data_IF_453366461044
#
_entry.id   IF_453366461044
#
_cell.length_a   1.000
_cell.length_b   1.000
_cell.length_c   1.000
_cell.angle_alpha   90.00
_cell.angle_beta   90.00
_cell.angle_gamma   90.00
#
_symmetry.space_group_name_H-M   'P 1'
#
loop_
_entity.id
_entity.type
_entity.pdbx_description
1 polymer ?
#
# COMPACT_ATOMS: atom_id res chain seq x y z
N UNK A 1 -14.51 9.28 4.76
CA UNK A 1 -13.84 10.44 4.43
C UNK A 1 -13.76 9.90 3.12
N UNK A 2 -13.41 11.32 2.47
CA UNK A 2 -13.56 11.09 0.83
C UNK A 2 -12.30 11.59 0.85
N UNK A 3 -10.93 11.90 1.41
CA UNK A 3 -9.29 11.88 1.74
C UNK A 3 -8.84 11.59 2.29
N UNK A 4 -7.12 11.17 1.95
CA UNK A 4 -6.66 10.39 2.32
C UNK A 4 -5.26 10.87 1.88
N UNK A 5 -4.43 10.06 3.22
CA UNK A 5 -3.25 11.00 2.97
C UNK A 5 -2.13 10.06 4.01
N UNK A 6 -1.04 9.99 3.00
CA UNK A 6 0.17 9.16 2.95
C UNK A 6 1.43 9.49 2.75
N UNK A 7 2.51 9.18 3.81
CA UNK A 7 3.74 10.26 3.79
C UNK A 7 4.96 9.37 3.24
N UNK A 8 6.35 8.94 3.27
CA UNK A 8 7.23 8.14 2.91
C UNK A 8 8.75 9.45 2.88
N UNK A 9 9.82 8.14 3.14
CA UNK A 9 10.93 8.67 2.98
C UNK A 9 11.46 8.18 2.05
N UNK A 10 12.74 8.32 1.36
CA UNK A 10 13.55 7.58 -0.12
C UNK A 10 15.01 7.76 1.10
N UNK A 11 15.79 6.30 0.88
CA UNK A 11 16.84 6.54 1.15
C UNK A 11 17.66 6.21 -0.04
N UNK A 12 19.11 6.91 -0.15
CA UNK A 12 20.02 7.23 -0.67
C UNK A 12 20.78 5.53 -0.75
N UNK A 13 20.71 4.80 -1.56
CA UNK A 13 21.92 3.88 -2.05
C UNK A 13 22.70 4.28 -3.53
N UNK A 14 23.64 2.88 -3.64
CA UNK A 14 24.01 3.03 -4.58
C UNK A 14 23.18 1.97 -5.79
N UNK A 15 22.48 1.62 -4.76
CA UNK A 15 21.35 1.07 -6.35
C UNK A 15 20.38 2.01 -7.08
N UNK A 16 20.02 2.35 -8.12
CA UNK A 16 18.88 2.42 -8.50
C UNK A 16 17.36 2.56 -7.95
N UNK A 17 16.90 3.19 -7.50
CA UNK A 17 15.61 3.18 -6.87
C UNK A 17 16.01 3.11 -5.16
N UNK A 18 14.88 3.73 -4.20
CA UNK A 18 14.69 3.36 -3.12
C UNK A 18 13.07 2.57 -2.60
N UNK A 19 13.41 1.88 -2.31
CA UNK A 19 11.99 1.78 -1.54
C UNK A 19 11.68 2.78 -0.66
N UNK A 20 10.45 2.36 -0.80
CA UNK A 20 9.57 3.43 0.68
C UNK A 20 9.59 3.45 2.08
N UNK A 21 10.22 4.49 2.57
CA UNK A 21 10.34 4.30 4.06
C UNK A 21 9.22 5.06 5.11
N UNK A 22 8.57 4.50 6.33
CA UNK A 22 7.95 5.19 7.22
C UNK A 22 8.95 6.54 7.91
N UNK A 23 8.43 6.82 8.83
CA UNK A 23 8.92 7.70 9.84
C UNK A 23 10.29 7.29 10.64
N UNK A 24 9.79 6.17 11.10
CA UNK A 24 10.59 5.21 12.24
C UNK A 24 11.50 4.29 11.16
N UNK A 25 11.78 4.73 9.77
CA UNK A 25 12.66 4.39 9.24
C UNK A 25 12.42 2.53 8.64
N UNK A 26 10.60 2.09 8.87
CA UNK A 26 10.81 0.74 8.64
C UNK A 26 10.42 0.95 7.02
N UNK A 27 10.11 0.00 5.88
CA UNK A 27 9.60 -0.33 5.19
C UNK A 27 8.05 0.07 4.95
N UNK A 28 7.89 1.21 4.53
CA UNK A 28 6.21 1.22 4.20
C UNK A 28 5.78 2.93 4.13
N UNK A 29 4.78 2.88 4.31
CA UNK A 29 4.17 4.26 4.04
C UNK A 29 3.42 4.58 5.81
N UNK A 30 3.38 6.10 5.98
CA UNK A 30 2.88 6.68 7.37
C UNK A 30 1.30 6.90 6.80
N UNK A 31 0.39 6.76 7.17
CA UNK A 31 -1.27 7.13 7.21
C UNK A 31 -1.39 8.34 7.86
N UNK A 32 -1.84 9.04 7.32
CA UNK A 32 -2.12 10.68 7.69
C UNK A 32 -4.11 10.65 7.82
N UNK A 33 -4.73 9.98 8.81
CA UNK A 33 -5.86 10.75 8.90
C UNK A 33 -6.47 11.83 8.83
N UNK A 34 -7.46 12.34 7.71
CA UNK A 34 -7.39 13.80 8.03
C UNK A 34 -8.51 13.92 9.03
N UNK A 35 -8.40 14.97 10.25
CA UNK A 35 -9.65 15.13 11.26
C UNK A 35 -11.04 15.90 10.73
N UNK A 36 -10.74 16.85 9.50
CA UNK A 36 -11.66 17.42 8.54
C UNK A 36 -11.56 17.77 7.56
N UNK A 37 -12.65 18.21 6.68
CA UNK A 37 -12.39 18.93 5.36
C UNK A 37 -13.04 19.74 5.80
N UNK A 38 -12.36 21.35 5.08
CA UNK A 38 -13.73 22.85 4.60
C UNK A 38 -13.47 23.24 3.50
N UNK A 39 -14.76 23.53 2.89
CA UNK A 39 -14.57 23.89 1.69
C UNK A 39 -14.40 25.90 1.72
N UNK A 40 -13.90 26.30 1.04
CA UNK A 40 -13.57 27.84 1.05
C UNK A 40 -14.66 28.10 0.47
N UNK A 41 -15.12 29.81 0.40
CA UNK A 41 -16.64 30.68 0.15
C UNK A 41 -17.04 30.17 -1.12
N UNK A 42 -15.79 30.98 -1.88
CA UNK A 42 -16.24 30.95 -3.25
C UNK A 42 -16.10 28.84 -4.20
N UNK A 43 -16.21 28.02 -3.48
CA UNK A 43 -16.24 26.78 -3.42
C UNK A 43 -15.45 25.70 -4.22
N UNK A 44 -13.97 26.96 -4.22
CA UNK A 44 -12.97 26.43 -5.25
C UNK A 44 -11.95 25.55 -4.58
N UNK A 45 -11.64 25.84 -3.46
CA UNK A 45 -10.71 25.18 -2.70
C UNK A 45 -11.06 24.41 -1.60
N UNK A 46 -10.10 23.12 -1.17
CA UNK A 46 -10.62 22.41 -0.18
C UNK A 46 -9.35 22.63 1.12
N UNK A 47 -9.66 22.62 2.53
CA UNK A 47 -8.20 22.61 3.49
C UNK A 47 -8.86 21.11 3.82
N UNK A 48 -8.04 20.48 4.07
CA UNK A 48 -7.99 19.42 4.56
C UNK A 48 -6.95 19.55 6.29
N UNK A 49 -7.70 19.15 7.14
CA UNK A 49 -7.16 19.34 8.65
C UNK A 49 -6.67 17.74 8.91
N UNK A 50 -4.91 17.86 9.23
CA UNK A 50 -4.42 16.62 9.39
C UNK A 50 -3.37 17.24 10.62
N UNK A 51 -3.76 16.35 11.50
CA UNK A 51 -3.45 16.68 13.20
C UNK A 51 -1.92 15.76 12.83
N UNK A 52 -1.11 16.49 13.47
CA UNK A 52 0.13 15.68 13.76
C UNK A 52 0.84 15.55 12.50
N UNK A 53 0.71 15.83 11.20
CA UNK A 53 1.33 16.34 10.13
C UNK A 53 3.38 17.12 10.16
N UNK A 54 3.83 16.38 9.76
CA UNK A 54 5.35 16.61 9.78
C UNK A 54 5.70 17.05 8.38
N UNK A 55 6.99 18.01 8.12
CA UNK A 55 7.79 17.92 7.30
C UNK A 55 8.40 16.51 6.84
N UNK A 56 8.18 15.61 5.45
CA UNK A 56 8.63 14.54 4.92
C UNK A 56 8.95 14.54 2.80
N UNK A 57 9.47 13.83 3.16
CA UNK A 57 9.55 13.96 1.72
C UNK A 57 9.07 13.31 0.27
N UNK A 58 7.79 12.62 0.86
CA UNK A 58 6.73 12.68 -0.21
C UNK A 58 5.43 12.48 0.63
N UNK A 59 4.91 12.95 0.07
CA UNK A 59 3.12 13.77 0.61
C UNK A 59 2.12 13.27 -0.50
N UNK A 60 1.26 11.78 -0.53
CA UNK A 60 0.41 11.39 -1.31
C UNK A 60 -0.84 12.04 -0.65
N UNK A 61 -1.72 12.81 -2.07
CA UNK A 61 -2.89 13.01 -0.84
C UNK A 61 -4.32 13.13 -2.25
N UNK A 62 -4.62 12.22 -1.57
CA UNK A 62 -5.72 10.70 -2.27
C UNK A 62 -7.19 11.76 -2.67
N UNK A 63 -7.95 11.56 -3.12
CA UNK A 63 -9.67 12.18 -3.00
C UNK A 63 -10.19 11.45 -3.55
N UNK A 64 -11.60 10.98 -3.54
CA UNK A 64 -12.77 10.29 -4.55
C UNK A 64 -14.16 11.38 -4.15
N UNK A 65 -14.26 11.91 -4.86
CA UNK A 65 -15.44 13.05 -4.63
C UNK A 65 -16.62 12.77 -5.64
N UNK A 66 -17.39 13.44 -6.13
CA UNK A 66 -18.68 13.20 -6.48
C UNK A 66 -18.82 14.83 -7.13
N UNK A 67 -19.28 14.88 -8.25
CA UNK A 67 -20.29 16.59 -8.43
C UNK A 67 -21.37 16.36 -8.22
N UNK A 68 -21.61 17.81 -8.12
CA UNK A 68 -23.42 17.81 -8.09
C UNK A 68 -24.53 16.59 -8.60
N UNK A 69 -23.76 16.74 -9.81
CA UNK A 69 -25.14 15.61 -10.55
C UNK A 69 -24.57 13.78 -9.85
N UNK A 70 -23.90 13.68 -9.53
CA UNK A 70 -23.73 12.80 -8.49
C UNK A 70 -22.53 11.98 -9.30
N UNK A 71 -21.38 12.57 -10.46
CA UNK A 71 -20.76 11.78 -10.95
C UNK A 71 -19.30 11.61 -10.25
N UNK A 72 -18.63 10.03 -9.81
CA UNK A 72 -17.56 9.97 -8.88
C UNK A 72 -16.27 10.13 -9.71
N UNK A 73 -15.55 10.88 -9.24
CA UNK A 73 -13.95 10.98 -9.44
C UNK A 73 -12.71 10.62 -8.50
N UNK A 74 -11.62 10.36 -9.14
CA UNK A 74 -10.65 9.95 -7.67
C UNK A 74 -9.38 10.75 -8.55
N UNK A 75 -8.70 11.02 -7.79
CA UNK A 75 -7.12 11.70 -8.12
C UNK A 75 -6.68 11.64 -7.10
N UNK A 76 -5.04 11.78 -7.05
CA UNK A 76 -4.08 11.48 -6.88
C UNK A 76 -3.10 13.06 -6.71
N UNK A 77 -2.43 13.93 -5.57
CA UNK A 77 -1.52 14.56 -5.95
C UNK A 77 -0.48 14.29 -5.37
N UNK A 78 0.74 14.50 -5.39
CA UNK A 78 2.12 14.06 -5.01
C UNK A 78 2.70 15.44 -4.31
N UNK A 79 2.99 15.67 -3.19
CA UNK A 79 4.06 17.25 -2.94
C UNK A 79 5.07 16.82 -1.60
N UNK A 80 5.73 17.58 -1.60
CA UNK A 80 7.26 17.65 -1.07
C UNK A 80 6.63 19.09 0.60
N UNK A 81 6.03 18.37 1.43
CA UNK A 81 6.03 19.95 2.16
C UNK A 81 7.26 19.98 3.40
N UNK A 82 8.29 20.75 3.00
CA UNK A 82 9.58 20.68 3.42
C UNK A 82 9.60 21.57 4.71
N UNK A 83 8.41 22.27 4.74
CA UNK A 83 8.30 23.12 6.07
C UNK A 83 6.59 23.30 6.08
N UNK A 84 6.17 23.13 7.12
CA UNK A 84 4.82 23.61 7.54
C UNK A 84 4.36 25.26 8.01
N UNK A 85 3.70 26.39 7.43
CA UNK A 85 3.81 27.47 7.64
C UNK A 85 1.79 27.83 8.62
N UNK A 86 1.99 28.46 9.07
CA UNK A 86 0.90 28.63 10.01
C UNK A 86 -0.64 29.00 8.89
N UNK A 87 -1.46 28.04 8.86
CA UNK A 87 -3.14 28.62 7.90
C UNK A 87 -3.54 29.70 8.62
N UNK A 88 -4.00 30.46 7.95
CA UNK A 88 -5.00 31.39 8.34
C UNK A 88 -6.37 31.46 7.57
N UNK A 89 -6.84 30.89 8.09
CA UNK A 89 -8.70 30.61 7.05
C UNK A 89 -9.07 31.80 6.71
N UNK A 90 -8.93 33.42 7.22
CA UNK A 90 -9.60 34.10 6.64
C UNK A 90 -8.84 34.29 5.40
N UNK A 91 -7.76 34.58 5.80
CA UNK A 91 -6.70 35.43 4.51
C UNK A 91 -7.00 34.25 3.29
N UNK A 92 -7.22 33.01 3.38
CA UNK A 92 -7.28 31.94 2.16
C UNK A 92 -8.76 31.78 2.07
N UNK A 93 -9.46 32.63 2.59
CA UNK A 93 -10.97 32.81 2.15
C UNK A 93 -12.04 31.34 2.48
N UNK A 94 -11.71 30.95 3.57
CA UNK A 94 -12.47 30.16 4.30
C UNK A 94 -13.30 30.85 5.11
N UNK A 95 -13.45 32.05 5.23
CA UNK A 95 -13.23 32.92 6.40
C UNK A 95 -13.09 32.33 7.78
N UNK A 96 -13.96 33.07 9.08
CA UNK A 96 -13.40 32.75 10.02
C UNK A 96 -13.98 31.18 10.69
N UNK A 97 -13.14 30.30 10.95
CA UNK A 97 -12.93 28.70 11.71
C UNK A 97 -12.43 28.23 12.02
N UNK A 98 -13.15 27.62 12.86
CA UNK A 98 -12.43 26.77 14.07
C UNK A 98 -11.66 24.91 13.70
N UNK A 99 -10.84 25.18 13.13
CA UNK A 99 -10.06 24.22 12.35
C UNK A 99 -9.78 22.84 13.33
N UNK A 100 -10.85 22.21 13.67
CA UNK A 100 -11.13 20.36 14.18
C UNK A 100 -9.69 19.63 13.96
N UNK A 101 -8.72 19.68 14.74
CA UNK A 101 -7.51 19.36 14.62
C UNK A 101 -7.64 17.71 15.89
N UNK A 102 -8.50 17.34 16.00
CA UNK A 102 -8.60 16.47 17.28
C UNK A 102 -8.63 14.96 16.29
N UNK A 103 -7.29 14.65 16.95
CA UNK A 103 -6.69 13.28 16.03
C UNK A 103 -7.89 11.99 15.99
N UNK A 104 -7.95 11.97 14.84
CA UNK A 104 -9.21 10.93 14.52
C UNK A 104 -8.25 9.38 13.83
N UNK A 105 -8.36 8.35 15.25
CA UNK A 105 -7.75 7.58 14.54
C UNK A 105 -8.23 7.35 13.61
N UNK A 106 -7.81 6.92 12.17
CA UNK A 106 -8.30 6.28 11.18
C UNK A 106 -9.50 4.93 11.62
N UNK A 107 -10.34 5.64 11.31
CA UNK A 107 -11.84 4.93 11.38
C UNK A 107 -11.55 3.76 11.86
N UNK A 108 -10.87 3.21 12.45
CA UNK A 108 -10.07 1.62 13.04
C UNK A 108 -10.85 0.73 11.72
N UNK A 109 -9.93 0.84 10.74
CA UNK A 109 -10.46 0.00 9.87
C UNK A 109 -11.81 -0.70 9.74
N UNK A 110 -12.98 0.98 9.38
CA UNK A 110 -13.86 0.61 9.06
C UNK A 110 -14.41 -0.76 8.85
N UNK A 111 -15.02 -1.37 9.38
CA UNK A 111 -14.75 -2.95 9.79
C UNK A 111 -14.44 -3.60 9.05
N UNK A 112 -13.07 -4.14 9.26
CA UNK A 112 -12.19 -4.75 7.98
C UNK A 112 -13.09 -5.64 7.53
N UNK A 113 -13.34 -4.97 6.10
CA UNK A 113 -14.10 -5.67 5.09
C UNK A 113 -13.66 -7.39 5.56
N UNK A 114 -14.62 -8.37 5.41
CA UNK A 114 -13.95 -9.92 5.57
C UNK A 114 -12.80 -10.31 4.56
N UNK A 115 -12.61 -10.89 5.02
CA UNK A 115 -10.92 -10.99 4.41
C UNK A 115 -11.94 -11.50 2.91
N UNK A 116 -11.60 -11.61 1.64
CA UNK A 116 -12.00 -11.69 0.67
C UNK A 116 -11.19 -11.98 -0.97
N UNK A 117 -11.26 -13.01 -1.96
CA UNK A 117 -10.66 -12.97 -2.72
C UNK A 117 -10.35 -11.53 -3.68
N UNK A 118 -12.04 -10.90 -3.96
CA UNK A 118 -12.27 -10.20 -4.65
C UNK A 118 -10.93 -8.57 -4.37
N UNK A 119 -11.36 -8.68 -2.92
CA UNK A 119 -9.99 -7.65 -2.18
C UNK A 119 -8.64 -8.06 -2.44
N UNK A 120 -8.81 -9.34 -2.50
CA UNK A 120 -7.62 -9.71 -2.73
C UNK A 120 -6.72 -9.43 -4.05
N UNK A 121 -8.02 -9.52 -4.92
CA UNK A 121 -7.02 -9.69 -6.92
C UNK A 121 -7.16 -7.88 -6.78
N UNK A 122 -7.72 -6.54 -6.04
CA UNK A 122 -7.47 -5.08 -5.91
C UNK A 122 -6.51 -4.97 -5.51
N UNK A 123 -5.65 -5.52 -4.07
CA UNK A 123 -4.98 -5.63 -3.47
C UNK A 123 -3.76 -5.85 -4.30
N UNK A 124 -3.32 -7.25 -5.11
CA UNK A 124 -2.84 -7.52 -6.25
C UNK A 124 -2.45 -6.41 -7.20
N UNK A 125 -3.35 -6.23 -7.70
CA UNK A 125 -2.90 -4.95 -8.92
C UNK A 125 -2.38 -3.56 -8.38
N UNK A 126 -3.05 -3.00 -6.85
CA UNK A 126 -2.72 -1.65 -6.42
C UNK A 126 -1.14 -1.93 -5.77
N UNK A 127 -0.64 -2.98 -5.57
CA UNK A 127 0.87 -3.26 -5.17
C UNK A 127 1.37 -3.80 -6.21
N UNK A 128 1.17 -3.95 -7.04
CA UNK A 128 1.80 -4.82 -8.35
C UNK A 128 2.29 -6.24 -8.33
N UNK A 129 1.78 -6.57 -7.75
CA UNK A 129 2.11 -8.32 -7.30
C UNK A 129 2.15 -8.56 -8.95
N UNK A 130 1.33 -8.53 -9.50
CA UNK A 130 0.99 -9.32 -10.61
C UNK A 130 1.92 -9.38 -11.96
N UNK A 131 2.88 -7.74 -11.56
CA UNK A 131 3.99 -7.35 -12.17
C UNK A 131 5.05 -8.96 -12.25
N UNK A 132 5.49 -9.26 -10.91
CA UNK A 132 6.07 -10.20 -11.06
C UNK A 132 5.51 -11.57 -10.88
N UNK A 133 4.54 -11.56 -10.32
CA UNK A 133 3.99 -13.00 -10.17
C UNK A 133 2.84 -13.79 -11.21
N UNK A 134 2.12 -12.90 -12.00
CA UNK A 134 1.26 -13.09 -12.73
C UNK A 134 0.46 -13.58 -12.33
N UNK A 135 -0.85 -13.77 -12.92
CA UNK A 135 -1.91 -14.64 -12.59
C UNK A 135 -2.14 -15.22 -13.71
N UNK A 136 -1.51 -15.56 -14.72
CA UNK A 136 -1.99 -17.00 -15.87
C UNK A 136 -0.64 -17.98 -15.62
N UNK A 137 -0.81 -19.01 -16.39
CA UNK A 137 0.34 -20.23 -16.51
C UNK A 137 0.81 -19.39 -17.84
N UNK A 138 1.60 -18.23 -18.07
CA UNK A 138 1.73 -18.77 -19.25
C UNK A 138 3.57 -18.83 -19.50
N UNK A 139 4.29 -20.02 -19.87
CA UNK A 139 5.59 -20.54 -19.63
C UNK A 139 6.91 -19.61 -20.61
N UNK A 140 6.27 -18.65 -21.62
CA UNK A 140 6.72 -18.02 -22.92
C UNK A 140 7.27 -17.04 -22.09
N UNK A 141 6.38 -16.62 -20.75
CA UNK A 141 6.77 -15.13 -20.36
C UNK A 141 7.72 -15.85 -18.87
N UNK A 142 9.27 -14.71 -19.05
CA UNK A 142 9.84 -14.88 -18.15
C UNK A 142 9.49 -13.92 -16.78
N UNK A 143 9.32 -14.36 -15.52
CA UNK A 143 8.95 -13.77 -14.31
C UNK A 143 9.76 -13.35 -13.45
N UNK A 144 9.48 -12.47 -12.33
CA UNK A 144 10.17 -11.89 -11.75
C UNK A 144 10.19 -12.81 -10.53
N UNK A 145 8.67 -13.61 -10.24
CA UNK A 145 9.05 -14.07 -9.07
C UNK A 145 7.88 -15.73 -10.08
N UNK A 146 7.86 -16.33 -8.93
CA UNK A 146 6.54 -17.79 -9.06
C UNK A 146 5.25 -17.57 -9.58
N UNK A 147 4.74 -18.11 -10.41
CA UNK A 147 3.68 -17.52 -11.17
C UNK A 147 2.77 -18.16 -10.06
N UNK A 148 1.38 -17.47 -9.55
CA UNK A 148 0.24 -17.75 -8.78
C UNK A 148 -0.87 -18.84 -9.14
N UNK A 149 -0.98 -19.06 -10.62
CA UNK A 149 -1.30 -20.21 -11.10
C UNK A 149 -0.99 -21.52 -11.01
N UNK A 150 -1.79 -21.89 -10.30
CA UNK A 150 -1.96 -23.34 -9.54
C UNK A 150 -0.93 -23.31 -8.31
N UNK A 151 -0.52 -22.37 -7.86
CA UNK A 151 0.34 -22.02 -6.43
C UNK A 151 -0.19 -22.85 -5.55
N UNK A 152 -1.10 -22.48 -4.84
CA UNK A 152 -1.88 -22.73 -3.95
C UNK A 152 -2.28 -24.11 -3.72
N UNK A 153 -1.57 -25.32 -2.43
CA UNK A 153 -2.09 -26.49 -2.59
C UNK A 153 -1.00 -27.70 -3.16
N UNK A 154 -0.04 -26.67 -4.14
CA UNK A 154 1.19 -27.38 -5.04
C UNK A 154 2.21 -28.23 -3.90
N UNK A 155 3.27 -28.75 -4.26
CA UNK A 155 4.04 -29.03 -3.80
C UNK A 155 5.27 -28.27 -4.47
N UNK A 156 6.65 -27.46 -3.59
CA UNK A 156 7.66 -26.66 -4.61
C UNK A 156 8.95 -26.81 -3.79
N UNK A 157 10.03 -27.05 -4.48
CA UNK A 157 11.22 -26.98 -3.85
C UNK A 157 11.74 -25.39 -3.80
N UNK A 158 12.28 -25.36 -2.49
CA UNK A 158 12.56 -23.98 -2.28
C UNK A 158 14.04 -24.03 -1.66
N UNK A 159 14.78 -22.55 -1.40
CA UNK A 159 16.11 -23.33 -0.44
C UNK A 159 15.62 -22.14 0.50
N UNK A 160 16.22 -22.60 1.78
CA UNK A 160 16.31 -22.26 3.04
C UNK A 160 17.56 -22.21 3.47
N UNK A 161 18.24 -20.90 3.94
CA UNK A 161 19.92 -21.24 4.02
C UNK A 161 20.68 -21.58 3.41
N UNK A 162 20.20 -21.55 1.91
CA UNK A 162 20.94 -22.38 0.43
C UNK A 162 20.80 -23.85 0.48
N UNK A 163 19.66 -24.17 1.67
CA UNK A 163 19.56 -25.94 1.50
C UNK A 163 18.56 -25.88 1.00
N UNK A 164 18.31 -26.78 -0.11
CA UNK A 164 16.98 -27.32 -1.10
C UNK A 164 16.05 -28.34 0.14
N UNK A 165 14.60 -27.66 0.02
CA UNK A 165 13.72 -28.26 0.50
C UNK A 165 12.92 -28.55 -0.01
N UNK A 166 11.71 -29.48 -0.26
CA UNK A 166 10.16 -29.49 -0.57
C UNK A 166 9.73 -29.08 0.55
N UNK A 167 8.38 -28.30 -0.01
CA UNK A 167 7.93 -27.95 1.17
C UNK A 167 5.93 -28.06 0.41
N UNK A 168 4.79 -27.95 1.03
CA UNK A 168 4.08 -27.55 0.90
C UNK A 168 3.37 -26.15 0.46
N UNK A 169 2.95 -25.34 -0.47
CA UNK A 169 2.22 -24.08 -0.65
C UNK A 169 0.89 -23.94 0.24
N UNK A 170 1.01 -23.54 1.56
CA UNK A 170 -0.34 -23.41 2.13
C UNK A 170 -0.36 -22.32 2.49
N UNK A 171 -1.27 -22.18 3.11
CA UNK A 171 -1.59 -20.23 3.38
C UNK A 171 -0.28 -19.82 4.61
N UNK A 172 0.04 -20.59 5.20
CA UNK A 172 1.08 -20.30 6.34
C UNK A 172 2.78 -19.94 5.70
N UNK A 173 2.86 -20.89 4.41
CA UNK A 173 4.05 -20.22 3.44
C UNK A 173 3.43 -19.01 2.43
N UNK A 174 2.39 -18.84 2.03
CA UNK A 174 2.43 -17.90 1.40
C UNK A 174 2.27 -16.12 2.47
N UNK A 175 1.82 -16.66 3.97
CA UNK A 175 1.95 -15.25 4.69
C UNK A 175 3.38 -15.16 4.93
N UNK A 176 4.07 -16.33 5.16
CA UNK A 176 5.48 -16.14 5.49
C UNK A 176 6.36 -15.27 4.23
N UNK A 177 5.83 -16.05 3.09
CA UNK A 177 6.76 -15.26 1.78
C UNK A 177 6.61 -13.81 1.34
N UNK A 178 5.07 -13.49 1.71
CA UNK A 178 4.50 -12.05 1.83
C UNK A 178 5.11 -11.05 2.63
N UNK A 179 5.65 -11.34 4.27
CA UNK A 179 6.14 -10.74 4.85
C UNK A 179 7.71 -11.11 5.31
N UNK A 180 7.97 -11.99 4.88
CA UNK A 180 9.49 -12.36 5.05
C UNK A 180 9.91 -13.12 3.37
N UNK A 181 9.88 -12.49 2.60
CA UNK A 181 10.02 -13.09 0.98
C UNK A 181 11.34 -13.64 1.08
N UNK A 182 12.72 -13.51 1.98
CA UNK A 182 14.02 -13.84 1.67
C UNK A 182 14.00 -15.28 2.85
N UNK A 183 13.33 -15.34 3.65
CA UNK A 183 12.68 -16.64 4.36
C UNK A 183 13.07 -17.69 3.34
N UNK A 184 12.63 -18.02 2.59
CA UNK A 184 12.27 -19.43 1.67
C UNK A 184 12.28 -18.52 0.56
N UNK A 185 13.25 -18.85 -0.81
CA UNK A 185 13.54 -18.60 -1.82
C UNK A 185 12.70 -19.83 -2.95
N UNK A 186 11.70 -19.50 -3.67
CA UNK A 186 11.70 -20.53 -4.45
C UNK A 186 12.79 -21.29 -5.54
N UNK A 187 13.15 -22.85 -5.80
CA UNK A 187 14.03 -22.69 -7.07
C UNK A 187 13.24 -22.44 -7.93
N UNK A 188 14.62 -21.50 -8.83
CA UNK A 188 14.39 -20.71 -10.28
C UNK A 188 14.50 -19.21 -9.84
N UNK A 189 14.30 -19.06 -8.47
CA UNK A 189 14.05 -17.31 -8.18
C UNK A 189 15.56 -17.24 -7.42
N UNK A 190 16.25 -18.44 -7.17
CA UNK A 190 17.19 -17.55 -5.94
C UNK A 190 18.69 -16.98 -6.49
N UNK A 191 18.41 -16.16 -7.70
CA UNK A 191 19.15 -15.60 -8.19
C UNK A 191 18.51 -14.30 -8.69
N UNK A 192 17.93 -14.22 -8.65
CA UNK A 192 16.77 -12.98 -9.06
C UNK A 192 17.40 -11.76 -9.22
N UNK A 193 17.42 -10.80 -9.53
CA UNK A 193 17.84 -9.77 -10.02
C UNK A 193 17.23 -8.61 -9.15
N UNK A 194 15.85 -8.99 -8.79
CA UNK A 194 14.82 -8.13 -7.94
C UNK A 194 13.83 -9.01 -7.08
N UNK A 195 14.55 -9.12 -5.78
CA UNK A 195 14.12 -9.29 -4.34
C UNK A 195 12.75 -9.03 -4.33
N UNK A 196 12.01 -9.82 -4.12
CA UNK A 196 10.72 -9.64 -3.26
C UNK A 196 10.77 -8.80 -2.08
N UNK A 197 10.31 -7.46 -2.00
CA UNK A 197 9.84 -6.26 -0.93
C UNK A 197 8.96 -7.42 0.15
N UNK A 198 9.62 -7.04 1.38
CA UNK A 198 8.80 -7.51 2.60
C UNK A 198 7.69 -6.39 3.11
N UNK A 199 6.58 -7.00 3.18
CA UNK A 199 4.67 -6.01 3.29
C UNK A 199 4.83 -6.18 4.77
N UNK A 200 5.68 -6.54 5.42
CA UNK A 200 5.78 -6.08 6.88
C UNK A 200 5.37 -4.90 7.38
N UNK A 201 4.30 -4.58 8.10
CA UNK A 201 3.74 -3.48 8.30
C UNK A 201 2.92 -2.75 7.17
N UNK A 202 3.09 -3.47 6.15
CA UNK A 202 2.70 -2.13 5.05
C UNK A 202 1.03 -2.87 4.62
N UNK A 203 0.96 -4.44 4.62
CA UNK A 203 -0.19 -5.14 4.71
C UNK A 203 -0.74 -5.21 6.27
N UNK A 204 -2.27 -4.95 6.58
CA UNK A 204 -2.67 -5.62 7.63
C UNK A 204 -3.06 -6.66 7.34
N UNK A 205 -2.66 -7.62 8.65
CA UNK A 205 -3.49 -9.36 8.11
C UNK A 205 -4.59 -9.98 7.74
N UNK A 206 -4.95 -8.81 7.59
CA UNK A 206 -7.04 -8.70 6.92
C UNK A 206 -7.03 -8.95 5.42
N UNK A 207 -5.83 -7.79 4.75
CA UNK A 207 -5.37 -7.65 3.94
C UNK A 207 -4.43 -8.77 3.18
N UNK A 208 -3.33 -9.17 3.71
CA UNK A 208 -2.66 -10.36 3.77
C UNK A 208 -3.94 -11.53 3.48
N UNK A 209 -4.90 -12.31 4.21
CA UNK A 209 -5.86 -13.00 4.01
C UNK A 209 -6.37 -12.74 2.99
N UNK A 210 -6.90 -11.58 2.48
CA UNK A 210 -7.66 -11.17 1.47
C UNK A 210 -6.36 -11.71 -0.12
N UNK A 211 -5.57 -11.12 -0.15
CA UNK A 211 -4.16 -11.95 -0.97
C UNK A 211 -4.31 -13.54 -1.07
N UNK A 212 -4.01 -13.85 0.26
CA UNK A 212 -3.98 -15.66 0.18
C UNK A 212 -5.25 -15.97 -0.42
N UNK A 213 -6.64 -15.38 -0.22
CA UNK A 213 -7.76 -15.62 -0.42
C UNK A 213 -8.07 -15.63 -1.95
N UNK A 214 -7.25 -14.68 -2.93
CA UNK A 214 -7.25 -14.48 -4.11
C UNK A 214 -6.19 -15.42 -4.87
N UNK A 215 -4.87 -15.94 -4.54
CA UNK A 215 -4.20 -16.68 -4.76
C UNK A 215 -4.81 -18.03 -4.94
N UNK A 216 -5.39 -18.36 -3.83
CA UNK A 216 -6.39 -19.77 -3.68
C UNK A 216 -7.26 -19.82 -4.67
N UNK A 217 -7.67 -19.09 -5.60
CA UNK A 217 -9.19 -18.93 -6.96
C UNK A 217 -7.89 -18.91 -8.37
N UNK A 218 -6.92 -18.95 -8.51
CA UNK A 218 -6.19 -18.91 -9.90
C UNK A 218 -5.89 -20.58 -9.77
N UNK A 219 -6.81 -21.57 -9.81
CA UNK A 219 -6.42 -22.74 -10.05
C UNK A 219 -5.43 -23.25 -11.77
#
# INVERSE_FOLDING_TARGET
ANYSLQSWSYRRSSKYGSAMYKADGIPGQDAHPPSAAYVSRDARAVFVAVPGLKPVMQLRIGWSLATAGGAKFSENAYTTPRELTPFDPEAEGFGPLAIDLTPRLPAAAAAVAAPSAAEGARLAQMFACVACHGSDHNPAVARAGPPWQGLHGSRRKVFVGGKAREVEIDDAYLRESILEPAAKLAAGFEKGEYAMASYAGVLTDAQIESLILHIRTLR
#
